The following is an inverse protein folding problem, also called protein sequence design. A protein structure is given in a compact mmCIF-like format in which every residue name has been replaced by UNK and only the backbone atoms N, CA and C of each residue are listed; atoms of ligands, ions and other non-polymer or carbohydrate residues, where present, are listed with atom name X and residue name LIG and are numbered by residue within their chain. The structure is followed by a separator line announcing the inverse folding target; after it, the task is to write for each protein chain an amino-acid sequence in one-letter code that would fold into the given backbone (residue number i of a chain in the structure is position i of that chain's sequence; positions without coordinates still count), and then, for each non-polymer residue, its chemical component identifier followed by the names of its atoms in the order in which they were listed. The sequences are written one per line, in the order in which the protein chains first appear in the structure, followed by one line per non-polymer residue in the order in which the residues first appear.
data_IF_762364333042
#
_entry.id   IF_762364333042
#
_cell.length_a   1.000
_cell.length_b   1.000
_cell.length_c   1.000
_cell.angle_alpha   90.00
_cell.angle_beta   90.00
_cell.angle_gamma   90.00
#
_symmetry.space_group_name_H-M   'P 1'
#
loop_
_entity.id
_entity.type
_entity.pdbx_description
1 polymer ?
#
# COMPACT_ATOMS: atom_id res chain seq x y z
N UNK A 1 -14.09 44.72 20.92
CA UNK A 1 -14.02 44.22 20.16
C UNK A 1 -13.61 42.19 20.82
N UNK A 2 -14.47 41.54 20.73
CA UNK A 2 -14.24 40.74 21.44
C UNK A 2 -13.59 39.58 20.13
N UNK A 3 -12.18 39.11 19.96
CA UNK A 3 -11.80 38.09 19.38
C UNK A 3 -12.49 36.93 19.54
N UNK A 4 -12.80 36.44 18.80
CA UNK A 4 -13.58 35.08 18.65
C UNK A 4 -12.27 33.74 18.13
N UNK A 5 -11.45 33.31 19.68
CA UNK A 5 -10.71 32.04 19.59
C UNK A 5 -11.50 31.18 18.81
N UNK A 6 -11.06 31.05 17.38
CA UNK A 6 -11.72 30.02 16.32
C UNK A 6 -10.96 28.68 17.24
N UNK A 7 -11.90 27.54 17.57
CA UNK A 7 -11.35 26.44 17.83
C UNK A 7 -11.12 25.96 16.98
N UNK A 8 -10.16 25.78 16.17
CA UNK A 8 -10.30 25.03 15.41
C UNK A 8 -9.72 23.73 16.38
N UNK A 9 -10.15 22.52 15.98
CA UNK A 9 -10.17 21.78 17.00
C UNK A 9 -8.87 20.79 16.39
N UNK A 10 -7.62 21.05 16.90
CA UNK A 10 -6.38 20.40 16.15
C UNK A 10 -6.86 18.91 15.96
N UNK A 11 -7.32 18.59 14.97
CA UNK A 11 -7.50 16.67 15.09
C UNK A 11 -6.03 16.13 14.19
N UNK A 12 -5.90 15.62 15.09
CA UNK A 12 -4.42 15.16 15.27
C UNK A 12 -4.47 14.06 14.60
N UNK A 13 -3.43 14.25 13.35
CA UNK A 13 -3.54 13.79 11.96
C UNK A 13 -3.01 12.11 11.96
N UNK A 14 -2.46 11.84 13.34
CA UNK A 14 -2.61 10.54 13.48
C UNK A 14 -3.42 9.52 14.00
N UNK A 15 -4.46 9.73 14.28
CA UNK A 15 -5.54 9.26 15.22
C UNK A 15 -6.96 8.54 14.04
N UNK A 16 -6.37 8.58 13.05
CA UNK A 16 -7.48 7.72 11.81
C UNK A 16 -7.30 6.66 11.65
N UNK A 17 -8.11 5.65 11.09
CA UNK A 17 -7.91 4.36 10.60
C UNK A 17 -7.19 3.98 9.70
N UNK A 18 -7.24 5.37 8.72
CA UNK A 18 -6.83 5.70 7.62
C UNK A 18 -5.53 5.39 7.47
N UNK A 19 -4.60 6.65 8.34
CA UNK A 19 -3.43 6.05 8.91
C UNK A 19 -2.44 5.01 9.14
N UNK A 20 -3.30 3.81 9.77
CA UNK A 20 -3.06 2.43 9.70
C UNK A 20 -2.46 1.70 8.25
N UNK A 21 -3.47 1.78 7.09
CA UNK A 21 -3.50 1.54 6.09
C UNK A 21 -2.74 2.10 5.15
N UNK A 22 -2.81 3.28 4.77
CA UNK A 22 -2.54 4.26 3.84
C UNK A 22 -0.35 4.66 4.10
N UNK A 23 -0.39 5.40 5.51
CA UNK A 23 0.72 5.77 5.67
C UNK A 23 1.71 4.29 5.69
N UNK A 24 3.26 4.79 4.60
CA UNK A 24 4.00 4.10 4.63
C UNK A 24 5.09 3.93 5.92
N UNK A 25 5.19 2.97 6.25
CA UNK A 25 6.35 2.73 7.34
C UNK A 25 7.08 1.53 6.26
N UNK A 26 8.47 1.91 7.11
CA UNK A 26 9.75 1.44 6.50
C UNK A 26 9.62 -0.67 6.97
N UNK A 27 8.35 -0.88 7.39
CA UNK A 27 7.99 -1.97 7.92
C UNK A 27 7.65 -2.85 6.94
N UNK A 28 6.01 -1.65 6.56
CA UNK A 28 5.02 -1.76 5.15
C UNK A 28 5.65 -2.18 3.93
N UNK A 29 6.82 -1.27 3.30
CA UNK A 29 7.41 -1.45 2.50
C UNK A 29 8.27 -2.93 2.13
N UNK A 30 8.81 -3.13 3.74
CA UNK A 30 9.71 -4.35 3.20
C UNK A 30 8.62 -5.44 3.03
N UNK A 31 7.85 -5.74 4.17
CA UNK A 31 6.33 -6.61 3.85
C UNK A 31 5.67 -6.57 2.54
N UNK A 32 5.16 -5.46 2.17
CA UNK A 32 4.78 -5.41 0.50
C UNK A 32 5.61 -5.76 -0.51
N UNK A 33 7.20 -5.72 -0.21
CA UNK A 33 8.32 -6.33 -1.54
C UNK A 33 8.37 -7.82 -1.16
N UNK A 34 8.09 -8.47 0.31
CA UNK A 34 8.24 -10.03 0.47
C UNK A 34 7.21 -10.44 -0.35
N UNK A 35 5.53 -9.99 0.08
CA UNK A 35 4.46 -10.23 -0.40
C UNK A 35 4.18 -10.68 -2.19
N UNK A 36 4.96 -9.89 -2.63
CA UNK A 36 4.94 -9.19 -3.80
C UNK A 36 6.01 -10.27 -4.62
N UNK A 37 7.24 -10.97 -4.04
CA UNK A 37 8.49 -11.97 -4.30
C UNK A 37 7.85 -12.78 -3.99
N UNK A 38 7.12 -13.20 -3.09
CA UNK A 38 6.28 -14.43 -2.60
C UNK A 38 5.36 -14.57 -3.91
N UNK A 39 4.55 -13.87 -4.43
CA UNK A 39 3.32 -14.23 -5.08
C UNK A 39 4.03 -14.47 -6.37
N UNK A 40 5.01 -13.69 -7.03
CA UNK A 40 5.71 -13.90 -8.17
C UNK A 40 6.54 -15.59 -7.84
N UNK A 41 7.24 -15.95 -7.07
CA UNK A 41 7.65 -17.17 -7.02
C UNK A 41 6.58 -18.40 -6.95
N UNK A 42 5.31 -18.08 -6.07
CA UNK A 42 3.74 -18.81 -5.64
C UNK A 42 3.87 -19.10 -7.15
N UNK A 43 3.53 -17.97 -7.49
CA UNK A 43 3.02 -18.19 -8.85
C UNK A 43 3.46 -19.25 -10.49
N UNK A 44 5.03 -18.91 -10.60
CA UNK A 44 5.97 -19.93 -11.05
C UNK A 44 5.80 -21.48 -10.48
N UNK A 45 6.12 -21.78 -9.41
CA UNK A 45 5.83 -23.01 -8.57
C UNK A 45 4.16 -23.67 -9.26
N UNK A 46 3.22 -23.08 -8.81
CA UNK A 46 1.66 -23.57 -9.47
C UNK A 46 1.85 -23.85 -10.59
N UNK A 47 2.23 -22.59 -11.70
CA UNK A 47 2.71 -23.04 -13.06
C UNK A 47 3.34 -24.45 -13.53
N UNK A 48 4.87 -24.77 -12.59
CA UNK A 48 5.21 -25.52 -12.76
C UNK A 48 4.76 -27.04 -12.26
N UNK A 49 3.92 -26.45 -11.09
CA UNK A 49 3.56 -28.22 -10.70
C UNK A 49 2.60 -28.73 -11.87
N UNK A 50 1.49 -27.86 -12.28
CA UNK A 50 0.17 -27.97 -12.53
C UNK A 50 0.59 -28.17 -14.32
N UNK A 51 1.45 -28.04 -15.04
CA UNK A 51 2.03 -28.05 -15.93
C UNK A 51 3.12 -29.14 -16.24
N UNK A 52 4.15 -29.50 -15.16
CA UNK A 52 5.25 -30.39 -15.22
C UNK A 52 4.81 -31.46 -14.63
N UNK A 53 4.15 -31.53 -13.37
CA UNK A 53 3.59 -32.80 -12.80
C UNK A 53 2.38 -33.25 -12.93
N UNK A 54 1.26 -32.53 -13.25
CA UNK A 54 -0.19 -32.91 -13.60
C UNK A 54 -0.07 -33.21 -14.74
N UNK A 55 0.67 -32.30 -15.94
CA UNK A 55 0.33 -32.38 -17.59
C UNK A 55 -0.50 -31.72 -17.77
N UNK A 56 -1.45 -31.44 -17.13
CA UNK A 56 -2.50 -29.97 -16.95
C UNK A 56 -2.32 -28.92 -17.67
N UNK A 57 -2.50 -28.79 -19.31
CA UNK A 57 -2.15 -27.32 -19.81
C UNK A 57 -3.12 -26.31 -19.11
N UNK A 58 -2.93 -25.13 -18.26
CA UNK A 58 -3.57 -24.21 -17.62
C UNK A 58 -2.89 -23.51 -18.64
N UNK A 59 -4.09 -22.22 -19.25
CA UNK A 59 -3.27 -20.99 -19.62
C UNK A 59 -3.21 -20.14 -18.17
N UNK A 60 -2.14 -18.90 -18.66
CA UNK A 60 -1.46 -18.49 -17.99
C UNK A 60 -2.60 -17.94 -17.26
N UNK A 61 -2.49 -17.83 -15.80
CA UNK A 61 -3.65 -17.48 -14.73
C UNK A 61 -3.77 -16.03 -14.88
N UNK A 62 -4.14 -15.15 -15.56
CA UNK A 62 -4.36 -13.92 -15.58
C UNK A 62 -3.90 -13.03 -14.07
N UNK A 63 -5.39 -13.70 -13.33
CA UNK A 63 -5.31 -13.59 -11.74
C UNK A 63 -3.97 -12.69 -11.43
N UNK A 64 -3.22 -13.75 -11.24
CA UNK A 64 -1.54 -13.48 -10.69
C UNK A 64 -0.97 -12.11 -11.16
N UNK A 65 -1.03 -12.50 -12.46
CA UNK A 65 -0.42 -10.99 -13.00
C UNK A 65 -1.38 -9.66 -12.72
N UNK A 66 -2.79 -9.70 -13.02
CA UNK A 66 -2.73 -8.60 -12.69
C UNK A 66 -3.09 -8.66 -11.17
N UNK A 67 -2.70 -9.12 -9.99
CA UNK A 67 -2.34 -8.26 -8.57
C UNK A 67 -0.64 -8.03 -8.47
N UNK A 68 0.03 -9.28 -9.11
CA UNK A 68 1.50 -8.21 -9.76
C UNK A 68 1.81 -7.08 -10.37
N UNK A 69 0.77 -7.22 -11.29
CA UNK A 69 1.60 -5.56 -11.79
C UNK A 69 0.71 -4.74 -11.72
N UNK A 70 -0.54 -4.52 -11.36
CA UNK A 70 -1.55 -4.06 -11.55
C UNK A 70 -1.75 -3.23 -9.42
N UNK A 71 -2.63 -4.05 -9.06
CA UNK A 71 -3.06 -4.41 -7.76
C UNK A 71 -2.04 -3.92 -6.79
N UNK A 72 -0.64 -4.78 -6.82
CA UNK A 72 0.31 -4.12 -5.70
C UNK A 72 1.05 -2.44 -5.90
N UNK A 73 1.35 -2.42 -7.41
CA UNK A 73 1.56 -1.03 -8.08
C UNK A 73 1.24 0.03 -7.49
N UNK A 74 -0.39 0.05 -8.20
CA UNK A 74 -1.50 1.20 -7.67
C UNK A 74 -1.22 1.28 -5.64
N UNK A 75 -1.34 0.01 -5.18
CA UNK A 75 -1.45 0.11 -3.72
C UNK A 75 -0.28 1.20 -3.60
N UNK A 76 0.79 1.05 -3.59
CA UNK A 76 2.18 1.51 -3.53
C UNK A 76 2.26 3.13 -4.18
N UNK A 77 1.58 3.26 -4.72
CA UNK A 77 1.32 4.53 -5.41
C UNK A 77 0.32 5.25 -4.40
N UNK A 78 -0.80 5.03 -3.96
CA UNK A 78 -1.90 5.50 -3.30
C UNK A 78 -1.45 5.61 -2.04
N UNK A 79 -0.58 5.30 -1.57
CA UNK A 79 0.34 5.07 -0.32
C UNK A 79 1.18 6.37 -0.08
N UNK A 80 1.99 6.00 -1.03
CA UNK A 80 3.01 7.15 -1.12
C UNK A 80 2.62 8.56 -1.53
N UNK A 81 1.55 8.60 -2.47
CA UNK A 81 0.93 10.13 -2.50
C UNK A 81 0.18 10.61 -1.00
N UNK A 82 -0.11 9.33 -0.16
CA UNK A 82 -0.88 9.49 0.67
C UNK A 82 -0.58 10.45 2.26
N UNK A 83 0.96 9.61 2.24
CA UNK A 83 2.61 9.73 2.88
C UNK A 83 3.13 11.09 2.74
N UNK A 84 2.72 11.67 1.24
CA UNK A 84 3.40 12.80 0.89
C UNK A 84 2.77 13.87 1.71
N UNK A 85 1.42 13.74 1.29
CA UNK A 85 0.20 14.73 1.74
C UNK A 85 0.31 14.90 3.30
N UNK A 86 0.51 13.46 3.97
CA UNK A 86 0.54 13.60 5.91
C UNK A 86 1.70 14.22 6.31
N UNK A 87 2.84 14.12 5.21
CA UNK A 87 4.51 15.18 5.88
C UNK A 87 3.84 16.83 5.65
N UNK A 88 3.45 16.67 4.67
CA UNK A 88 3.15 17.75 4.27
C UNK A 88 2.52 18.32 5.17
N UNK A 89 1.38 18.35 5.88
CA UNK A 89 0.48 18.28 6.47
C UNK A 89 1.17 18.44 7.73
N UNK A 90 1.99 17.93 8.14
CA UNK A 90 2.75 17.77 9.56
C UNK A 90 4.04 18.37 9.79
N UNK A 91 4.37 18.92 8.67
CA UNK A 91 5.59 20.25 8.34
C UNK A 91 5.01 21.52 8.60
N UNK A 92 3.46 21.68 7.86
CA UNK A 92 2.94 23.48 7.94
C UNK A 92 2.25 23.52 9.68
N UNK A 93 2.12 22.40 10.04
CA UNK A 93 1.93 22.43 11.46
C UNK A 93 2.83 22.28 12.44
N UNK A 94 3.55 22.26 12.22
CA UNK A 94 5.01 22.92 13.07
C UNK A 94 5.29 23.79 12.80
N UNK A 95 5.16 24.83 12.03
CA UNK A 95 5.55 25.90 11.59
C UNK A 95 4.61 27.20 11.92
N UNK A 96 3.30 26.70 12.44
CA UNK A 96 2.43 27.55 12.94
C UNK A 96 2.19 27.25 14.66
#
# INVERSE_FOLDING_TARGET
MKKRKINIAKKNPGKNKLDKFFLLSWKKIFFGLIVWVSAVVLHNLIYTFITGVLKIEIADEPFFFVIAVIVIPIYFLIAIVYTIMYILKKIQKKRD
#
